data_IF_453063092444
#
_entry.id   IF_453063092444
#
_cell.length_a   1.000
_cell.length_b   1.000
_cell.length_c   1.000
_cell.angle_alpha   90.00
_cell.angle_beta   90.00
_cell.angle_gamma   90.00
#
_symmetry.space_group_name_H-M   'P 1'
#
loop_
_entity.id
_entity.type
_entity.pdbx_description
1 polymer ?
#
# COMPACT_ATOMS: atom_id res chain seq x y z
N UNK A 1 9.67 -18.11 -7.28
CA UNK A 1 8.47 -17.45 -7.61
C UNK A 1 8.41 -17.76 -5.85
N UNK A 2 8.34 -16.25 -5.33
CA UNK A 2 8.07 -16.37 -3.96
C UNK A 2 7.41 -16.99 -3.35
N UNK A 3 6.07 -16.71 -3.85
CA UNK A 3 4.56 -17.06 -3.59
C UNK A 3 4.73 -18.86 -3.39
N UNK A 4 5.06 -19.31 -4.29
CA UNK A 4 5.03 -20.60 -4.65
C UNK A 4 6.19 -21.57 -3.95
N UNK A 5 7.21 -21.42 -2.93
CA UNK A 5 7.91 -21.89 -2.68
C UNK A 5 7.60 -22.04 -1.28
N UNK A 6 7.11 -20.81 -0.68
CA UNK A 6 7.18 -20.41 0.53
C UNK A 6 5.52 -20.09 0.84
N UNK A 7 5.25 -20.58 2.28
CA UNK A 7 3.87 -19.74 2.70
C UNK A 7 3.98 -18.29 3.13
N UNK A 8 3.65 -17.49 1.89
CA UNK A 8 3.65 -16.01 2.12
C UNK A 8 2.43 -15.07 2.73
N UNK A 9 2.65 -14.80 3.73
CA UNK A 9 1.29 -13.78 4.25
C UNK A 9 1.61 -11.86 3.27
N UNK A 10 0.41 -11.69 2.64
CA UNK A 10 0.74 -10.25 2.08
C UNK A 10 -0.71 -9.51 2.68
N UNK A 11 -0.01 -8.43 2.99
CA UNK A 11 -0.44 -7.35 3.63
C UNK A 11 -0.31 -5.92 2.44
N UNK A 12 -1.69 -5.26 2.96
CA UNK A 12 -1.41 -4.03 2.11
C UNK A 12 -2.42 -2.90 3.22
N UNK A 13 -1.83 -1.44 2.96
CA UNK A 13 -2.03 -0.57 4.02
C UNK A 13 -3.54 -0.63 3.57
N UNK A 14 -4.13 0.03 5.03
CA UNK A 14 -5.43 0.63 5.00
C UNK A 14 -5.41 2.24 4.28
N UNK A 15 -4.55 2.71 3.88
CA UNK A 15 -4.16 4.17 2.72
C UNK A 15 -4.38 2.92 1.66
N UNK A 16 -3.76 2.25 1.07
CA UNK A 16 -3.82 1.48 -0.28
C UNK A 16 -5.55 1.37 -0.47
N UNK A 17 -5.77 0.62 0.38
CA UNK A 17 -7.57 0.08 0.14
C UNK A 17 -8.60 1.83 0.16
N UNK A 18 -7.77 2.24 1.01
CA UNK A 18 -8.68 3.74 0.74
C UNK A 18 -8.80 4.40 -0.46
N UNK A 19 -7.33 4.16 -1.18
CA UNK A 19 -7.20 5.17 -2.47
C UNK A 19 -7.77 4.02 -3.79
N UNK A 20 -8.30 2.66 -3.10
CA UNK A 20 -8.16 1.52 -4.19
C UNK A 20 -9.94 2.08 -4.20
N UNK A 21 -10.65 2.18 -3.24
CA UNK A 21 -12.02 2.62 -2.68
C UNK A 21 -12.24 3.94 -3.54
N UNK A 22 -11.77 4.89 -3.47
CA UNK A 22 -11.35 6.42 -4.18
C UNK A 22 -11.88 6.01 -5.83
N UNK A 23 -10.19 5.56 -6.51
CA UNK A 23 -10.23 5.05 -7.85
C UNK A 23 -11.50 4.59 -8.27
N UNK A 24 -12.42 3.59 -7.53
CA UNK A 24 -13.48 3.34 -8.03
C UNK A 24 -15.00 4.14 -7.99
N UNK A 25 -14.73 4.55 -6.91
CA UNK A 25 -15.60 6.07 -7.00
C UNK A 25 -15.77 7.02 -7.91
N UNK A 26 -14.09 7.32 -8.17
CA UNK A 26 -14.80 8.35 -9.23
C UNK A 26 -14.09 7.58 -10.80
N UNK A 27 -14.42 6.27 -10.68
CA UNK A 27 -14.83 5.62 -12.23
C UNK A 27 -13.76 5.53 -12.72
N UNK A 28 -12.38 5.63 -12.17
CA UNK A 28 -10.97 5.19 -13.15
C UNK A 28 -11.23 3.46 -13.26
N UNK A 29 -12.02 3.30 -12.16
CA UNK A 29 -11.35 1.56 -11.74
C UNK A 29 -12.26 -0.05 -11.91
N UNK A 30 -13.42 1.03 -12.45
CA UNK A 30 -15.02 0.19 -12.04
C UNK A 30 -15.31 -0.22 -13.61
N UNK A 31 -15.96 -1.00 -14.09
CA UNK A 31 -16.42 -1.48 -15.06
C UNK A 31 -17.16 -0.34 -15.88
N UNK A 32 -17.26 -0.27 -16.84
CA UNK A 32 -18.35 0.68 -17.91
C UNK A 32 -19.75 0.60 -17.64
N UNK A 33 -20.00 -0.60 -17.44
CA UNK A 33 -21.50 -0.85 -17.38
C UNK A 33 -22.13 -1.60 -15.37
N UNK A 34 -21.36 -1.21 -14.75
CA UNK A 34 -21.55 -1.23 -13.11
C UNK A 34 -22.20 0.72 -13.19
N UNK A 35 -23.25 0.69 -12.67
CA UNK A 35 -23.97 2.20 -12.14
C UNK A 35 -23.89 2.28 -10.86
N UNK A 36 -23.68 1.11 -10.22
CA UNK A 36 -24.13 0.82 -8.86
C UNK A 36 -22.34 1.32 -7.52
N UNK A 37 -22.04 2.62 -7.51
CA UNK A 37 -20.75 2.97 -7.13
C UNK A 37 -20.50 2.04 -5.75
N UNK A 38 -21.35 2.12 -4.98
CA UNK A 38 -20.90 1.82 -3.60
C UNK A 38 -20.88 -0.05 -3.80
N UNK A 39 -21.20 -0.73 -4.54
CA UNK A 39 -21.28 -2.17 -5.15
C UNK A 39 -19.72 -2.54 -5.38
N UNK A 40 -19.80 -1.24 -6.55
CA UNK A 40 -18.77 -1.87 -7.58
C UNK A 40 -17.03 -1.62 -5.86
N UNK A 41 -17.59 -0.81 -4.99
CA UNK A 41 -16.40 -0.34 -4.49
C UNK A 41 -16.13 -1.46 -3.15
N UNK A 42 -17.16 -2.26 -3.21
CA UNK A 42 -17.31 -3.47 -1.76
C UNK A 42 -17.11 -4.67 -2.99
N UNK A 43 -17.16 -4.79 -3.92
CA UNK A 43 -16.62 -5.69 -5.13
C UNK A 43 -15.30 -5.95 -5.02
N UNK A 44 -14.72 -4.56 -5.19
CA UNK A 44 -12.83 -4.22 -5.29
C UNK A 44 -12.29 -4.87 -3.77
N UNK A 45 -12.93 -4.80 -2.32
CA UNK A 45 -12.68 -5.12 -1.23
C UNK A 45 -12.69 -6.69 -1.10
N UNK A 46 -13.85 -7.32 -1.52
CA UNK A 46 -13.86 -8.65 -1.49
C UNK A 46 -12.94 -9.22 -2.35
N UNK A 47 -12.50 -8.87 -3.53
CA UNK A 47 -11.65 -9.63 -4.71
C UNK A 47 -10.13 -9.52 -3.35
N UNK A 48 -9.88 -8.23 -3.27
CA UNK A 48 -8.89 -8.27 -2.05
C UNK A 48 -8.57 -9.13 -1.41
N UNK A 49 -9.60 -9.78 -0.53
CA UNK A 49 -10.21 -10.39 0.52
C UNK A 49 -10.04 -12.26 -0.20
N UNK A 50 -10.55 -12.11 -1.29
CA UNK A 50 -10.24 -13.57 -1.74
C UNK A 50 -8.90 -14.02 -2.13
N UNK A 51 -8.25 -12.72 -2.52
CA UNK A 51 -6.43 -13.01 -2.31
C UNK A 51 -5.82 -13.31 -1.51
N UNK A 52 -6.63 -13.47 -0.42
CA UNK A 52 -6.26 -13.56 1.07
C UNK A 52 -5.31 -12.24 1.61
N UNK A 53 -5.36 -10.93 0.62
CA UNK A 53 -4.62 -9.96 0.95
C UNK A 53 -5.36 -8.77 2.19
N UNK A 54 -4.68 -9.01 3.50
CA UNK A 54 -4.95 -8.56 4.24
C UNK A 54 -4.84 -7.39 4.72
N UNK A 55 -5.66 -5.94 5.67
CA UNK A 55 -5.48 -4.97 5.49
C UNK A 55 -4.95 -4.66 6.78
N UNK A 56 -3.52 -3.61 6.63
CA UNK A 56 -2.74 -3.55 7.90
C UNK A 56 -3.06 -1.62 8.33
N UNK A 57 -3.44 -1.58 9.55
CA UNK A 57 -4.44 -0.47 10.12
C UNK A 57 -3.41 0.44 10.07
N UNK A 58 -3.54 1.74 9.68
CA UNK A 58 -2.56 2.73 10.17
C UNK A 58 -3.12 3.28 11.67
N UNK A 59 -1.46 3.08 12.62
CA UNK A 59 -1.83 3.78 14.10
C UNK A 59 -1.05 4.60 14.87
N UNK A 60 -1.05 5.34 15.65
CA UNK A 60 -0.18 6.41 16.35
C UNK A 60 1.51 6.11 15.92
N UNK A 61 2.21 5.01 16.10
CA UNK A 61 3.23 4.64 16.11
C UNK A 61 3.54 4.91 14.49
N UNK A 62 2.72 4.83 13.63
CA UNK A 62 3.20 4.79 12.15
C UNK A 62 3.04 6.44 11.79
N UNK A 63 2.65 7.33 12.39
CA UNK A 63 2.56 8.63 12.69
C UNK A 63 3.53 9.09 12.91
N UNK A 64 3.70 8.70 14.61
CA UNK A 64 5.06 9.16 14.59
C UNK A 64 6.29 8.59 14.08
N UNK A 65 6.62 7.67 13.67
CA UNK A 65 7.94 7.23 12.50
C UNK A 65 8.12 8.42 11.46
N UNK A 66 6.76 8.58 11.07
CA UNK A 66 6.69 9.56 9.52
C UNK A 66 7.18 10.67 10.01
N UNK A 67 7.16 11.35 11.07
CA UNK A 67 7.97 12.39 11.85
C UNK A 67 9.53 12.60 11.48
N UNK A 68 9.68 11.30 11.94
CA UNK A 68 10.98 10.64 11.59
C UNK A 68 12.10 10.60 10.02
N UNK A 69 11.13 10.63 9.33
CA UNK A 69 11.45 10.51 7.95
C UNK A 69 11.92 11.94 7.36
N UNK A 70 12.81 12.18 6.58
CA UNK A 70 13.16 13.51 5.47
C UNK A 70 11.50 13.38 5.01
N UNK A 71 11.54 14.87 4.35
CA UNK A 71 10.55 15.31 3.55
C UNK A 71 11.64 15.48 2.01
N UNK A 72 11.79 14.77 1.14
CA UNK A 72 12.39 14.87 0.06
C UNK A 72 11.54 15.34 -0.79
N UNK A 73 12.22 16.53 -1.78
CA UNK A 73 11.66 17.29 -2.59
C UNK A 73 10.52 16.95 -3.66
N UNK A 74 11.25 15.84 -3.89
CA UNK A 74 10.64 15.02 -4.91
C UNK A 74 9.46 13.53 -4.36
N UNK A 75 9.57 13.86 -3.47
CA UNK A 75 8.90 12.68 -2.70
C UNK A 75 8.05 13.48 -1.88
N UNK A 76 6.75 13.63 -2.04
CA UNK A 76 6.23 14.64 -0.67
C UNK A 76 4.51 13.71 -0.66
N UNK A 77 4.35 12.90 -1.27
CA UNK A 77 2.96 12.65 -1.67
C UNK A 77 2.69 11.77 0.16
N UNK A 78 1.80 12.42 0.45
CA UNK A 78 1.48 11.77 2.32
C UNK A 78 1.20 10.04 2.16
N UNK A 79 0.51 9.61 1.13
CA UNK A 79 0.17 7.82 1.49
C UNK A 79 1.21 7.17 1.42
N UNK A 80 2.42 7.89 0.19
CA UNK A 80 3.23 6.50 -0.25
C UNK A 80 4.48 7.25 1.35
N UNK A 81 4.72 8.30 2.11
CA UNK A 81 5.24 8.43 3.02
C UNK A 81 4.46 7.78 4.38
N UNK A 82 3.38 7.64 4.15
CA UNK A 82 2.93 7.13 5.54
C UNK A 82 3.24 5.18 5.00
N UNK A 83 2.97 4.88 4.04
CA UNK A 83 3.37 3.41 3.90
C UNK A 83 4.53 2.80 4.48
N UNK A 84 5.17 4.34 3.85
CA UNK A 84 7.18 3.53 4.17
C UNK A 84 7.06 3.56 5.77
N UNK A 85 6.84 4.28 6.32
CA UNK A 85 6.58 4.64 7.93
C UNK A 85 5.72 3.41 8.35
N UNK A 86 4.46 2.51 7.98
CA UNK A 86 4.01 1.59 8.34
C UNK A 86 5.46 0.24 8.63
N UNK A 87 5.82 0.39 7.18
CA UNK A 87 6.68 -0.48 6.43
C UNK A 87 7.57 -1.06 7.61
N UNK A 88 8.49 0.41 7.64
CA UNK A 88 9.64 0.50 8.68
C UNK A 88 9.42 0.28 10.16
N UNK A 89 8.28 0.53 10.66
CA UNK A 89 7.78 0.46 11.99
C UNK A 89 7.20 -0.87 12.58
N UNK A 90 6.83 -1.14 11.74
CA UNK A 90 6.35 -3.48 11.52
C UNK A 90 7.29 -4.18 10.98
N UNK A 91 8.99 -3.54 10.85
CA UNK A 91 9.85 -3.86 9.85
C UNK A 91 9.16 -4.87 9.31
N UNK A 92 8.05 -4.94 8.22
CA UNK A 92 7.60 -5.59 6.94
C UNK A 92 8.38 -5.38 5.70
N UNK A 93 8.65 -6.14 5.00
CA UNK A 93 9.59 -5.69 3.63
C UNK A 93 8.13 -5.19 2.70
N UNK A 94 8.73 -4.14 2.05
CA UNK A 94 7.79 -3.01 1.34
C UNK A 94 8.28 -3.54 -0.41
N UNK A 95 6.98 -4.23 -1.05
CA UNK A 95 7.44 -4.70 -2.24
C UNK A 95 6.85 -3.15 -3.32
N UNK A 96 7.55 -2.49 -4.18
CA UNK A 96 7.34 -1.58 -5.06
C UNK A 96 8.31 -1.40 -5.85
N UNK A 97 7.66 -0.94 -6.82
CA UNK A 97 8.82 -0.29 -8.62
C UNK A 97 8.74 0.70 -8.54
N UNK A 98 8.62 1.88 -7.44
CA UNK A 98 9.00 3.18 -7.34
C UNK A 98 10.10 3.53 -6.74
N UNK A 99 11.28 3.80 -7.96
CA UNK A 99 12.83 4.04 -7.33
C UNK A 99 13.28 4.94 -6.10
N UNK A 100 12.10 6.05 -6.09
CA UNK A 100 12.03 6.57 -5.07
C UNK A 100 12.00 5.95 -3.62
N UNK A 101 11.87 4.93 -3.41
CA UNK A 101 11.67 4.49 -1.79
C UNK A 101 12.70 3.60 -1.85
N UNK A 102 13.61 3.68 -2.58
CA UNK A 102 15.29 2.77 -2.47
C UNK A 102 15.79 3.90 -1.25
N UNK A 103 15.95 5.19 -1.50
CA UNK A 103 16.37 5.79 -0.50
C UNK A 103 15.91 5.83 0.93
N UNK A 104 14.60 5.30 1.22
CA UNK A 104 14.32 5.19 2.40
C UNK A 104 15.48 4.03 3.55
N UNK A 105 15.68 3.23 2.33
CA UNK A 105 16.28 1.82 3.09
C UNK A 105 17.43 2.56 3.93
N UNK A 106 17.76 3.56 4.26
CA UNK A 106 18.80 4.09 5.33
C UNK A 106 18.19 4.73 6.55
N UNK A 107 16.61 4.45 6.16
CA UNK A 107 15.99 4.78 7.51
C UNK A 107 15.21 3.04 8.23
N UNK A 108 15.68 2.47 7.99
CA UNK A 108 15.07 1.16 7.83
C UNK A 108 13.97 0.46 7.07
N UNK A 109 13.94 1.29 5.92
CA UNK A 109 12.68 0.23 5.18
C UNK A 109 13.71 -0.26 4.31
N UNK A 110 13.10 -2.10 4.67
CA UNK A 110 13.42 -3.41 3.64
C UNK A 110 12.31 -2.92 2.42
N UNK A 111 13.41 -3.06 1.49
CA UNK A 111 12.40 -2.87 -0.40
C UNK A 111 12.77 -4.08 -1.03
N UNK A 112 12.02 -4.54 -1.39
CA UNK A 112 11.74 -5.64 -2.47
C UNK A 112 11.45 -4.93 -3.42
N UNK A 113 12.52 -4.46 -4.81
CA UNK A 113 12.49 -4.01 -5.99
C UNK A 113 11.57 -4.84 -6.71
N UNK A 114 10.76 -4.09 -7.46
CA UNK A 114 9.83 -5.10 -8.45
C UNK A 114 9.91 -4.46 -10.23
N UNK A 115 11.03 -5.02 -10.66
CA UNK A 115 11.10 -4.67 -12.12
C UNK A 115 10.18 -4.82 -12.74
N UNK A 116 9.81 -3.60 -13.51
CA UNK A 116 8.78 -3.85 -14.87
C UNK A 116 9.64 -3.84 -16.47
#
# INVERSE_FOLDING_TARGET
>A
ELLQDYEVVLLSSAVCFQELVHLVQIGKLRRPDCRDVGKAAAEALQVLEDYGIKMMPVSEKHIRRLVELPLYEDHRDPNDRLIIAQAICDRIPLVSSDQKFVRYGRYGLELIFNRR
#
